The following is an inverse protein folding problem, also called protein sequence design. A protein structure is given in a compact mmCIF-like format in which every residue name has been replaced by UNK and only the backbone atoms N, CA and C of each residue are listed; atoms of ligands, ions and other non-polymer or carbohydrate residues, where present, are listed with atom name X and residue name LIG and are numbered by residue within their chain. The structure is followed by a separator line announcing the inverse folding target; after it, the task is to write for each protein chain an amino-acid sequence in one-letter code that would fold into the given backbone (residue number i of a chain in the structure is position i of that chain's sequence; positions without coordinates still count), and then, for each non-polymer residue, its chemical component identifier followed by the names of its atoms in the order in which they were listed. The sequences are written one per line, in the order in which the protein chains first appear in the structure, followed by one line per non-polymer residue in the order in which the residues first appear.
data_IF_631343161113
#
_entry.id   IF_631343161113
#
_cell.length_a   1.000
_cell.length_b   1.000
_cell.length_c   1.000
_cell.angle_alpha   90.00
_cell.angle_beta   90.00
_cell.angle_gamma   90.00
#
_symmetry.space_group_name_H-M   'P 1'
#
loop_
_entity.id
_entity.type
_entity.pdbx_description
1 polymer ?
#
# COMPACT_ATOMS: atom_id res chain seq x y z
N UNK A 1 22.85 -21.27 -45.62
CA UNK A 1 23.69 -20.56 -45.16
C UNK A 1 22.15 -19.22 -44.59
N UNK A 2 21.54 -19.50 -43.66
CA UNK A 2 20.55 -18.55 -44.13
C UNK A 2 20.55 -17.96 -42.80
N UNK A 3 20.44 -16.13 -42.92
CA UNK A 3 20.91 -15.98 -41.25
C UNK A 3 20.30 -15.82 -40.48
N UNK A 4 20.87 -15.86 -39.25
CA UNK A 4 19.90 -15.67 -37.81
C UNK A 4 19.50 -14.15 -38.04
N UNK A 5 18.73 -14.42 -37.64
CA UNK A 5 17.70 -12.69 -37.27
C UNK A 5 18.17 -12.75 -35.61
N UNK A 6 18.89 -11.98 -35.47
CA UNK A 6 19.39 -11.13 -34.11
C UNK A 6 18.38 -10.06 -34.25
N UNK A 7 17.59 -10.51 -33.52
CA UNK A 7 16.12 -9.58 -32.96
C UNK A 7 16.95 -8.89 -31.72
N UNK A 8 17.74 -7.88 -32.17
CA UNK A 8 17.70 -6.60 -31.15
C UNK A 8 16.29 -6.44 -30.63
N UNK A 9 15.83 -6.64 -29.52
CA UNK A 9 14.92 -6.28 -28.68
C UNK A 9 15.54 -5.14 -27.50
N UNK A 10 16.21 -3.81 -27.73
CA UNK A 10 16.63 -3.20 -26.97
C UNK A 10 15.51 -3.16 -25.40
N UNK A 11 16.90 -3.93 -24.20
CA UNK A 11 16.28 -4.06 -23.48
C UNK A 11 15.59 -2.98 -22.84
N UNK A 12 14.31 -3.16 -22.83
CA UNK A 12 13.06 -2.44 -22.09
C UNK A 12 13.79 -2.44 -20.85
N UNK A 13 14.13 -0.94 -20.32
CA UNK A 13 14.10 -0.74 -18.59
C UNK A 13 13.20 -0.92 -17.99
N UNK A 14 13.50 -2.26 -17.15
CA UNK A 14 12.54 -2.57 -16.43
C UNK A 14 12.94 -2.03 -14.69
N UNK A 15 11.93 -1.82 -14.06
CA UNK A 15 11.73 -1.33 -13.01
C UNK A 15 11.62 -2.28 -11.49
N UNK A 16 12.81 -3.13 -11.33
CA UNK A 16 12.87 -4.20 -10.28
C UNK A 16 12.33 -4.03 -8.90
N UNK A 17 12.34 -2.86 -8.95
CA UNK A 17 11.85 -2.10 -6.97
C UNK A 17 11.27 -0.80 -7.21
N UNK A 18 10.05 -0.22 -6.61
CA UNK A 18 9.30 0.71 -6.56
C UNK A 18 9.36 1.14 -5.46
N UNK A 19 9.26 2.37 -4.32
CA UNK A 19 8.79 2.88 -3.18
C UNK A 19 8.20 3.87 -3.99
N UNK A 20 6.84 4.42 -3.03
CA UNK A 20 6.00 5.28 -3.08
C UNK A 20 5.59 5.61 -1.60
N UNK A 21 5.72 6.93 -1.63
CA UNK A 21 4.99 8.41 -0.63
C UNK A 21 4.09 8.54 -1.13
N UNK A 22 2.71 8.43 -0.54
CA UNK A 22 1.68 8.88 -1.74
C UNK A 22 0.84 9.99 -0.52
N UNK A 23 0.34 11.00 -0.77
CA UNK A 23 -0.66 11.99 -0.13
C UNK A 23 -1.98 11.52 -1.20
N UNK A 24 -2.81 10.67 0.08
CA UNK A 24 -4.21 10.58 -0.42
C UNK A 24 -5.17 10.91 -0.24
N UNK A 25 -6.38 11.37 -0.89
CA UNK A 25 -7.16 11.75 -0.17
C UNK A 25 -8.24 10.70 0.62
N UNK A 26 -8.71 11.38 1.28
CA UNK A 26 -9.68 10.17 2.06
C UNK A 26 -10.54 9.06 1.32
N UNK A 27 -11.50 10.12 0.31
CA UNK A 27 -11.87 9.33 -0.91
C UNK A 27 -11.58 8.47 -1.84
N UNK A 28 -10.09 8.34 -1.78
CA UNK A 28 -9.19 7.86 -2.89
C UNK A 28 -8.47 6.49 -2.44
N UNK A 29 -8.63 5.92 -1.13
CA UNK A 29 -8.02 4.99 -0.66
C UNK A 29 -8.61 3.57 -1.33
N UNK A 30 -9.80 3.46 -2.49
CA UNK A 30 -9.93 2.48 -3.51
C UNK A 30 -9.39 2.40 -4.31
N UNK A 31 -8.71 3.70 -5.06
CA UNK A 31 -7.96 3.77 -5.80
C UNK A 31 -6.04 2.96 -5.71
N UNK A 32 -5.84 3.30 -4.42
CA UNK A 32 -4.57 2.94 -3.99
C UNK A 32 -4.77 1.11 -3.58
N UNK A 33 -5.87 0.91 -3.20
CA UNK A 33 -6.05 -0.50 -2.85
C UNK A 33 -6.10 -1.26 -4.47
N UNK A 34 -6.53 -0.82 -5.43
CA UNK A 34 -6.28 -1.09 -6.44
C UNK A 34 -5.03 -1.20 -7.14
N UNK A 35 -4.01 -0.01 -7.09
CA UNK A 35 -3.24 -0.08 -7.66
C UNK A 35 -1.94 -1.14 -6.49
N UNK A 36 -2.53 -1.22 -5.47
CA UNK A 36 -1.49 -2.18 -4.39
C UNK A 36 -2.07 -3.69 -5.56
N UNK A 37 -3.20 -3.91 -5.66
CA UNK A 37 -3.31 -5.10 -6.00
C UNK A 37 -2.65 -5.50 -7.44
N UNK A 38 -2.38 -4.82 -7.99
CA UNK A 38 -1.92 -4.83 -9.46
C UNK A 38 -0.14 -4.75 -9.02
N UNK A 39 0.42 -4.26 -8.08
CA UNK A 39 1.88 -4.31 -7.85
C UNK A 39 1.53 -5.55 -7.40
N UNK A 40 1.29 -6.48 -6.51
CA UNK A 40 1.01 -7.73 -5.83
C UNK A 40 1.32 -8.48 -7.20
N UNK A 41 0.70 -8.80 -8.21
CA UNK A 41 0.71 -9.24 -9.47
C UNK A 41 1.59 -9.13 -10.45
N UNK A 42 2.58 -8.01 -10.14
CA UNK A 42 4.03 -7.53 -10.67
C UNK A 42 5.29 -7.87 -10.17
N UNK A 43 5.11 -7.93 -8.66
CA UNK A 43 6.19 -8.06 -8.03
C UNK A 43 5.59 -9.35 -7.00
N UNK A 44 6.94 -9.85 -6.43
CA UNK A 44 6.59 -11.23 -5.77
C UNK A 44 6.52 -10.83 -4.56
N UNK A 45 7.08 -9.12 -3.99
CA UNK A 45 6.93 -8.75 -2.38
C UNK A 45 6.02 -7.34 -2.48
N UNK A 46 4.87 -7.31 -1.77
CA UNK A 46 4.36 -5.86 -2.12
C UNK A 46 3.88 -5.59 -0.49
N UNK A 47 4.75 -4.52 0.37
CA UNK A 47 4.14 -4.31 1.56
C UNK A 47 3.32 -3.10 1.21
N UNK A 48 2.26 -2.98 2.28
CA UNK A 48 1.73 -1.09 2.43
C UNK A 48 1.78 -0.85 3.52
N UNK A 49 2.12 0.24 3.56
CA UNK A 49 2.49 1.36 5.02
C UNK A 49 1.57 2.37 4.81
N UNK A 50 0.77 2.28 6.20
CA UNK A 50 -0.60 3.50 6.17
C UNK A 50 -0.58 4.16 6.94
N UNK A 51 -0.53 5.63 7.50
CA UNK A 51 0.00 6.11 8.03
C UNK A 51 -1.72 7.22 8.22
N UNK A 52 -2.64 6.94 9.46
CA UNK A 52 -4.03 7.74 9.05
C UNK A 52 -3.60 8.87 10.34
N UNK A 53 -4.04 9.98 10.08
CA UNK A 53 -4.13 11.03 10.90
C UNK A 53 -5.26 11.52 10.96
N UNK A 54 -5.62 11.53 12.05
CA UNK A 54 -7.53 12.59 12.75
C UNK A 54 -7.28 13.46 13.55
N UNK A 55 -7.39 14.59 13.09
CA UNK A 55 -7.23 15.82 13.94
C UNK A 55 -8.68 16.47 14.27
N UNK A 56 -8.60 17.95 14.78
CA UNK A 56 -9.90 17.86 15.09
C UNK A 56 -11.63 17.83 15.38
N UNK A 57 -10.84 16.55 16.46
CA UNK A 57 -12.58 15.57 16.91
C UNK A 57 -11.71 14.54 18.14
N UNK A 58 -13.21 14.30 18.25
CA UNK A 58 -12.87 13.68 19.69
C UNK A 58 -13.51 12.13 19.51
N UNK A 59 -12.92 11.01 20.06
CA UNK A 59 -13.13 9.74 20.27
C UNK A 59 -13.16 9.25 22.00
N UNK A 60 -14.07 8.45 22.22
CA UNK A 60 -13.85 8.21 23.55
C UNK A 60 -12.81 6.75 23.59
N UNK A 61 -11.84 6.57 24.70
CA UNK A 61 -10.87 5.20 24.72
C UNK A 61 -11.50 4.46 24.66
N UNK A 62 -12.69 3.99 25.04
CA UNK A 62 -13.24 2.79 25.03
C UNK A 62 -14.04 2.53 23.19
N UNK A 63 -14.67 3.57 23.23
CA UNK A 63 -14.66 3.31 21.91
C UNK A 63 -14.01 3.35 20.72
N UNK A 64 -12.85 3.78 20.82
CA UNK A 64 -11.37 3.49 19.94
C UNK A 64 -10.68 2.00 20.10
N UNK A 65 -10.52 1.55 21.19
CA UNK A 65 -10.43 0.18 21.90
C UNK A 65 -11.55 -0.69 20.69
N UNK A 66 -12.84 -0.81 21.60
CA UNK A 66 -13.55 -1.26 20.86
C UNK A 66 -13.72 -1.37 19.46
N UNK A 67 -13.95 -0.34 18.32
CA UNK A 67 -13.81 -0.36 17.27
C UNK A 67 -13.18 0.14 16.07
N UNK A 68 -11.97 0.21 16.76
CA UNK A 68 -10.63 0.63 15.84
C UNK A 68 -9.81 -0.51 16.16
N UNK A 69 -9.30 -0.92 17.54
CA UNK A 69 -8.38 -1.57 17.70
C UNK A 69 -9.01 -2.87 17.29
N UNK A 70 -9.65 -3.38 18.03
CA UNK A 70 -10.66 -4.60 17.53
C UNK A 70 -11.20 -4.74 16.00
N UNK A 71 -10.87 -3.67 15.05
CA UNK A 71 -11.52 -4.21 13.56
C UNK A 71 -10.18 -3.78 12.93
N UNK A 72 -9.47 -3.43 13.46
CA UNK A 72 -7.47 -4.05 12.75
C UNK A 72 -7.31 -4.98 13.16
N UNK A 73 -7.76 -5.35 14.56
CA UNK A 73 -7.08 -6.74 14.69
C UNK A 73 -7.82 -7.85 14.06
N UNK A 74 -8.66 -7.90 13.77
CA UNK A 74 -9.84 -8.96 12.68
C UNK A 74 -9.58 -8.84 11.13
N UNK A 75 -8.78 -7.74 11.14
CA UNK A 75 -8.18 -7.53 10.03
C UNK A 75 -7.01 -8.42 9.82
N UNK A 76 -6.32 -8.65 10.63
CA UNK A 76 -4.94 -8.90 10.88
C UNK A 76 -3.75 -7.68 10.66
N UNK A 77 -4.06 -6.66 10.65
CA UNK A 77 -3.51 -5.82 10.60
C UNK A 77 -2.96 -5.07 12.01
N UNK A 78 -1.61 -5.22 11.44
CA UNK A 78 -1.04 -4.46 13.04
C UNK A 78 -0.38 -2.95 12.89
N UNK A 79 -0.79 -2.41 14.29
CA UNK A 79 0.07 -1.11 14.47
C UNK A 79 1.14 -0.95 14.94
N UNK A 80 2.00 -0.67 14.01
CA UNK A 80 3.58 -0.55 14.09
C UNK A 80 3.68 0.76 14.98
N UNK A 81 3.08 1.95 14.61
CA UNK A 81 3.32 3.16 15.71
C UNK A 81 1.97 4.06 15.97
N UNK A 82 1.75 3.80 17.63
CA UNK A 82 0.34 5.09 17.44
C UNK A 82 0.70 6.05 18.31
N UNK A 83 0.50 7.10 18.31
CA UNK A 83 1.17 8.60 19.02
C UNK A 83 -0.70 8.89 19.21
N UNK A 84 -0.91 8.90 20.58
CA UNK A 84 -2.29 9.23 20.90
C UNK A 84 -1.81 10.84 22.16
N UNK A 85 -2.34 11.84 21.66
CA UNK A 85 -2.55 13.14 22.75
C UNK A 85 -3.69 13.18 23.56
#
# INVERSE_FOLDING_TARGET
MVKGKEEEQGEMEKYSKINLKLKVPVGQISTIARIASYLKNVFNQCAIEIKIRASDGEIGRSEYELRIEEALSQGGIEIEEADKE
#
